data_IF_945754687180
#
_entry.id   IF_945754687180
#
_cell.length_a   1.000
_cell.length_b   1.000
_cell.length_c   1.000
_cell.angle_alpha   90.00
_cell.angle_beta   90.00
_cell.angle_gamma   90.00
#
_symmetry.space_group_name_H-M   'P 1'
#
loop_
_entity.id
_entity.type
_entity.pdbx_description
1 polymer ?
#
# COMPACT_ATOMS: atom_id res chain seq x y z
N UNK A 1 -2.27 13.16 17.97
CA UNK A 1 -2.80 13.16 16.81
C UNK A 1 -4.40 12.71 17.43
N UNK A 2 -5.85 13.14 17.35
CA UNK A 2 -6.81 12.70 17.86
C UNK A 2 -7.47 11.73 16.91
N UNK A 3 -7.00 10.72 17.02
CA UNK A 3 -8.07 9.15 16.02
C UNK A 3 -9.41 9.30 16.33
N UNK A 4 -9.75 9.94 15.88
CA UNK A 4 -11.93 10.26 16.20
C UNK A 4 -12.18 10.60 15.05
N UNK A 5 -13.58 9.95 14.83
CA UNK A 5 -14.47 10.46 13.69
C UNK A 5 -15.61 10.76 14.32
N UNK A 6 -16.06 11.82 13.99
CA UNK A 6 -17.42 12.58 14.39
C UNK A 6 -18.72 10.97 13.67
N UNK A 7 -19.77 10.29 14.68
CA UNK A 7 -20.40 9.59 14.42
C UNK A 7 -21.27 10.76 13.22
N UNK A 8 -22.76 10.17 13.47
CA UNK A 8 -23.88 10.64 12.61
C UNK A 8 -24.60 11.42 13.79
N UNK A 9 -24.60 11.14 14.83
CA UNK A 9 -25.21 11.94 15.88
C UNK A 9 -23.84 13.17 16.40
N UNK A 10 -22.81 13.45 15.42
CA UNK A 10 -22.34 14.36 15.56
C UNK A 10 -21.09 14.31 16.85
N UNK A 11 -20.83 13.32 17.49
CA UNK A 11 -20.47 12.60 18.70
C UNK A 11 -19.01 12.35 18.95
N UNK A 12 -17.89 13.20 18.91
CA UNK A 12 -16.46 12.29 18.61
C UNK A 12 -16.44 11.24 19.31
N UNK A 13 -15.83 10.17 18.46
CA UNK A 13 -15.46 8.76 19.29
C UNK A 13 -14.32 8.41 18.85
N UNK A 14 -12.98 8.01 19.85
CA UNK A 14 -12.17 7.61 19.86
C UNK A 14 -12.11 6.54 19.09
N UNK A 15 -11.51 6.54 17.97
CA UNK A 15 -11.50 5.69 16.80
C UNK A 15 -9.75 4.74 16.86
N UNK A 16 -9.49 4.26 17.89
CA UNK A 16 -7.90 3.75 18.36
C UNK A 16 -7.48 2.49 17.43
N UNK A 17 -8.40 2.42 15.80
CA UNK A 17 -7.60 1.87 14.81
C UNK A 17 -8.64 2.09 13.82
N UNK A 18 -7.40 2.39 12.54
CA UNK A 18 -7.85 2.79 11.13
C UNK A 18 -8.53 1.48 10.24
N UNK A 19 -9.87 1.31 10.20
CA UNK A 19 -10.88 -0.20 9.73
C UNK A 19 -9.75 0.06 8.54
N UNK A 20 -9.28 -1.46 8.64
CA UNK A 20 -7.74 -2.16 7.77
C UNK A 20 -8.55 -2.48 6.43
N UNK A 21 -9.90 -2.92 6.72
CA UNK A 21 -10.35 -3.34 5.59
C UNK A 21 -11.15 -1.97 4.40
N UNK A 22 -11.48 -0.98 5.08
CA UNK A 22 -11.75 0.50 4.46
C UNK A 22 -10.43 0.76 3.65
N UNK A 23 -9.22 0.67 4.44
CA UNK A 23 -8.16 1.28 4.22
C UNK A 23 -7.31 0.73 2.97
N UNK A 24 -7.46 -0.57 2.75
CA UNK A 24 -7.35 -1.26 1.22
C UNK A 24 -8.11 -1.04 0.35
N UNK A 25 -9.00 -0.90 0.59
CA UNK A 25 -9.83 -0.38 -0.66
C UNK A 25 -10.34 0.84 -1.12
N UNK A 26 -9.96 2.12 -0.67
CA UNK A 26 -9.48 2.97 0.06
C UNK A 26 -8.38 3.08 -1.02
N UNK A 27 -7.47 2.62 -0.56
CA UNK A 27 -6.06 2.75 -1.52
C UNK A 27 -6.16 2.51 -2.53
N UNK A 28 -6.87 1.25 -2.75
CA UNK A 28 -6.69 0.74 -4.10
C UNK A 28 -7.58 1.59 -5.37
N UNK A 29 -9.13 2.09 -4.82
CA UNK A 29 -9.21 3.11 -5.48
C UNK A 29 -9.04 4.30 -5.91
N UNK A 30 -8.34 5.06 -4.91
CA UNK A 30 -7.76 6.40 -5.24
C UNK A 30 -6.36 6.00 -6.64
N UNK A 31 -5.82 4.95 -5.60
CA UNK A 31 -4.44 4.72 -7.14
C UNK A 31 -4.73 4.40 -8.48
N UNK A 32 -6.14 3.46 -8.78
CA UNK A 32 -6.19 2.99 -9.74
C UNK A 32 -7.18 4.74 -10.66
N UNK A 33 -8.13 4.78 -9.88
CA UNK A 33 -8.09 6.30 -10.37
C UNK A 33 -7.45 7.77 -10.81
N UNK A 34 -6.49 7.63 -10.24
CA UNK A 34 -4.96 8.71 -10.67
C UNK A 34 -4.53 7.69 -11.60
N UNK A 35 -4.21 6.75 -11.87
CA UNK A 35 -3.73 5.83 -12.87
C UNK A 35 -4.71 6.53 -14.36
N UNK A 36 -5.75 6.17 -14.10
CA UNK A 36 -7.16 6.07 -15.11
C UNK A 36 -7.10 7.75 -15.46
N UNK A 37 -6.73 8.53 -14.54
CA UNK A 37 -6.99 10.10 -14.87
C UNK A 37 -5.76 10.16 -15.87
N UNK A 38 -4.44 10.17 -15.15
CA UNK A 38 -3.29 10.24 -15.89
C UNK A 38 -3.07 9.45 -17.37
N UNK A 39 -4.09 8.55 -17.74
CA UNK A 39 -3.79 7.49 -18.67
C UNK A 39 -5.45 7.36 -19.33
N UNK A 40 -6.22 8.32 -19.46
CA UNK A 40 -7.52 8.34 -19.91
C UNK A 40 -8.02 7.81 -21.27
N UNK A 41 -7.10 7.38 -22.30
CA UNK A 41 -7.19 7.31 -23.62
C UNK A 41 -6.17 5.42 -23.84
N UNK A 42 -5.18 5.61 -22.87
CA UNK A 42 -4.74 4.44 -22.57
C UNK A 42 -5.94 3.30 -22.52
N UNK A 43 -5.46 1.73 -23.65
CA UNK A 43 -6.32 0.60 -23.44
C UNK A 43 -5.29 -0.02 -22.72
N UNK A 44 -4.34 0.12 -22.52
CA UNK A 44 -2.96 -0.87 -21.47
C UNK A 44 -3.54 -0.85 -20.39
N UNK A 45 -3.82 0.80 -20.12
CA UNK A 45 -3.98 1.35 -18.58
C UNK A 45 -5.26 0.71 -18.32
N UNK A 46 -6.68 0.97 -19.21
CA UNK A 46 -7.89 0.40 -18.93
C UNK A 46 -8.04 -1.59 -18.44
N UNK A 47 -7.06 -2.09 -19.32
CA UNK A 47 -7.04 -3.44 -19.11
C UNK A 47 -6.50 -3.79 -17.82
N UNK A 48 -5.45 -3.22 -17.47
CA UNK A 48 -4.52 -3.54 -16.28
C UNK A 48 -5.49 -3.07 -15.08
N UNK A 49 -6.43 -1.62 -15.08
CA UNK A 49 -7.17 -1.44 -13.56
C UNK A 49 -8.17 -2.46 -13.91
N UNK A 50 -8.95 -3.16 -14.70
CA UNK A 50 -9.76 -4.26 -14.74
C UNK A 50 -8.81 -5.30 -14.03
N UNK A 51 -7.80 -5.76 -14.50
CA UNK A 51 -7.43 -7.24 -14.25
C UNK A 51 -6.63 -6.96 -12.71
N UNK A 52 -6.45 -5.87 -12.39
CA UNK A 52 -6.04 -5.39 -10.93
C UNK A 52 -7.47 -5.50 -10.23
N UNK A 53 -8.40 -4.62 -10.01
CA UNK A 53 -9.69 -4.91 -9.64
C UNK A 53 -10.32 -7.10 -9.53
N UNK A 54 -10.00 -7.45 -10.52
CA UNK A 54 -10.90 -8.97 -10.12
C UNK A 54 -9.35 -9.46 -9.56
N UNK A 55 -8.08 -9.03 -9.91
CA UNK A 55 -7.10 -10.47 -8.81
C UNK A 55 -6.86 -10.05 -7.46
N UNK A 56 -7.61 -8.40 -7.38
CA UNK A 56 -7.11 -8.20 -5.60
C UNK A 56 -8.60 -7.54 -4.93
N UNK A 57 -10.08 -8.57 -5.14
CA UNK A 57 -11.24 -8.52 -5.24
C UNK A 57 -11.59 -7.40 -3.19
N UNK A 58 -10.94 -8.18 -2.52
CA UNK A 58 -10.15 -7.69 -0.99
C UNK A 58 -9.63 -6.25 -0.84
N UNK A 59 -8.80 -5.37 -2.18
CA UNK A 59 -8.50 -4.10 -1.85
C UNK A 59 -6.81 -4.64 -1.88
N UNK A 60 -5.64 -3.73 -2.04
CA UNK A 60 -4.17 -3.77 -2.15
C UNK A 60 -4.01 -4.22 -0.77
N UNK A 61 -2.93 -4.68 -1.05
CA UNK A 61 -2.17 -4.96 0.73
C UNK A 61 -1.92 -3.66 1.09
N UNK A 62 -2.09 -3.69 2.29
CA UNK A 62 -1.74 -2.12 3.42
C UNK A 62 -1.44 -3.12 4.41
N UNK A 63 -0.41 -2.32 4.99
CA UNK A 63 0.60 -2.94 6.58
C UNK A 63 -0.07 -2.27 7.41
N UNK A 64 -1.39 -1.87 8.30
CA UNK A 64 -1.63 -0.86 8.86
C UNK A 64 -1.92 -1.62 10.63
N UNK A 65 -1.30 -2.53 10.95
CA UNK A 65 -1.46 -3.07 12.69
C UNK A 65 -0.76 -1.92 13.75
N UNK A 66 -0.94 -0.68 13.23
CA UNK A 66 0.04 0.36 14.08
C UNK A 66 -0.49 1.55 14.46
N UNK A 67 -0.99 1.90 15.57
CA UNK A 67 -1.66 3.37 15.43
C UNK A 67 -0.43 4.58 14.87
N UNK A 68 -0.41 5.16 14.14
CA UNK A 68 0.09 6.24 13.93
C UNK A 68 0.70 6.94 14.91
N UNK A 69 2.17 6.67 15.97
CA UNK A 69 2.55 7.33 16.80
C UNK A 69 2.89 8.49 16.59
N UNK A 70 3.39 9.58 15.26
CA UNK A 70 3.69 10.58 14.94
C UNK A 70 3.22 10.75 13.61
N UNK A 71 2.99 12.20 13.22
CA UNK A 71 3.14 12.52 11.84
C UNK A 71 4.31 12.72 11.54
N UNK A 72 5.44 13.26 11.84
CA UNK A 72 6.90 13.37 11.97
C UNK A 72 7.57 11.84 11.29
N UNK A 73 6.91 10.90 11.99
CA UNK A 73 7.29 9.82 11.79
C UNK A 73 6.26 9.18 10.26
N UNK A 74 5.72 9.76 10.47
CA UNK A 74 4.98 9.35 8.82
C UNK A 74 5.70 9.88 8.12
N UNK A 75 5.79 11.09 7.59
CA UNK A 75 6.69 12.21 7.13
C UNK A 75 7.78 11.39 6.81
N UNK A 76 8.68 11.15 7.71
CA UNK A 76 9.98 10.67 7.22
C UNK A 76 10.01 9.36 6.80
N UNK A 77 8.99 8.69 6.97
CA UNK A 77 8.73 7.17 6.31
C UNK A 77 8.44 7.28 4.90
N UNK A 78 7.37 8.31 4.65
CA UNK A 78 7.11 8.80 3.49
C UNK A 78 8.53 9.34 2.51
N UNK A 79 8.87 9.79 3.16
CA UNK A 79 10.53 10.88 2.14
C UNK A 79 11.44 9.37 2.10
N UNK A 80 11.69 8.62 3.39
CA UNK A 80 12.82 7.46 2.84
C UNK A 80 12.47 6.42 1.75
N UNK A 81 10.77 6.60 1.51
CA UNK A 81 10.33 5.70 0.40
C UNK A 81 10.24 6.74 -1.32
N UNK A 82 9.86 8.27 -0.55
CA UNK A 82 10.43 8.32 -2.46
C UNK A 82 11.74 8.54 -2.86
N UNK A 83 12.83 8.46 -1.97
CA UNK A 83 13.89 9.09 -1.92
C UNK A 83 14.99 7.65 -2.43
N UNK A 84 14.42 6.71 -1.98
CA UNK A 84 15.05 4.78 -2.27
C UNK A 84 14.29 4.28 -3.54
N UNK A 85 14.48 3.29 -4.28
CA UNK A 85 14.06 2.37 -4.78
C UNK A 85 12.89 1.64 -3.67
N UNK A 86 12.15 0.76 -4.76
CA UNK A 86 10.50 0.04 -3.88
C UNK A 86 10.99 -1.44 -3.12
N UNK A 87 12.23 -1.42 -3.31
CA UNK A 87 13.04 -2.45 -2.71
C UNK A 87 14.75 -2.38 -2.57
N UNK A 88 14.90 -2.68 -1.14
CA UNK A 88 16.30 -1.89 -0.33
C UNK A 88 17.32 -3.26 -1.14
N UNK A 89 17.97 -2.69 -1.51
CA UNK A 89 19.12 -3.33 -2.43
C UNK A 89 20.15 -4.32 -1.69
N UNK A 90 19.80 -4.40 -0.74
CA UNK A 90 20.55 -5.91 0.32
C UNK A 90 19.56 -6.85 -0.06
N UNK A 91 18.30 -6.39 -0.26
CA UNK A 91 17.15 -7.76 -0.17
C UNK A 91 17.43 -7.83 -1.30
N UNK A 92 17.74 -7.95 -2.34
CA UNK A 92 18.13 -8.15 -3.96
C UNK A 92 18.99 -9.16 -3.79
N UNK A 93 18.82 -10.64 -4.21
CA UNK A 93 19.34 -11.77 -4.47
C UNK A 93 19.90 -12.08 -5.75
N UNK A 94 19.60 -12.45 -6.67
CA UNK A 94 19.81 -11.74 -8.06
C UNK A 94 18.80 -10.50 -8.85
N UNK A 95 19.87 -10.41 -10.25
CA UNK A 95 18.92 -9.59 -10.70
C UNK A 95 20.41 -9.22 -12.36
N UNK A 96 19.33 -9.59 -13.31
CA UNK A 96 19.94 -10.20 -14.67
C UNK A 96 19.51 -8.81 -15.08
N UNK A 97 18.76 -8.08 -15.33
CA UNK A 97 18.16 -7.25 -16.29
C UNK A 97 16.61 -7.03 -16.47
N UNK A 98 16.00 -8.48 -16.37
CA UNK A 98 15.10 -8.67 -16.55
C UNK A 98 14.29 -9.26 -15.18
N UNK A 99 14.54 -9.74 -14.74
CA UNK A 99 13.95 -10.47 -13.23
C UNK A 99 15.07 -9.87 -12.34
N UNK A 100 14.07 -10.06 -11.20
CA UNK A 100 14.51 -9.94 -10.00
C UNK A 100 14.51 -11.18 -8.88
N UNK A 101 15.32 -11.52 -8.43
CA UNK A 101 15.20 -12.38 -6.91
C UNK A 101 15.33 -11.56 -5.95
N UNK A 102 14.35 -11.74 -5.04
CA UNK A 102 14.32 -10.88 -3.65
C UNK A 102 13.96 -11.63 -2.48
N UNK A 103 14.57 -10.99 -1.82
CA UNK A 103 14.11 -11.47 -0.15
C UNK A 103 13.40 -10.74 0.43
N UNK A 104 11.92 -11.23 1.13
CA UNK A 104 11.09 -10.07 2.33
C UNK A 104 10.93 -11.26 3.53
N UNK A 105 10.20 -10.24 4.62
CA UNK A 105 9.72 -10.97 6.11
C UNK A 105 8.58 -10.52 5.26
N UNK A 106 7.76 -12.32 5.99
CA UNK A 106 6.27 -12.18 5.95
C UNK A 106 5.67 -11.50 7.20
N UNK A 107 4.92 -10.62 7.06
CA UNK A 107 4.29 -10.15 8.40
C UNK A 107 3.35 -11.10 8.65
N UNK A 108 3.13 -11.89 8.12
CA UNK A 108 2.12 -12.91 8.82
C UNK A 108 2.93 -14.26 10.11
N UNK A 109 3.40 -14.39 8.90
CA UNK A 109 4.85 -15.20 10.05
C UNK A 109 5.95 -15.17 10.54
N UNK A 110 6.42 -13.83 10.16
CA UNK A 110 7.77 -13.63 10.44
C UNK A 110 9.20 -13.78 9.86
N UNK A 111 9.15 -14.68 8.87
CA UNK A 111 9.96 -16.09 8.08
C UNK A 111 10.11 -15.32 6.75
N UNK A 112 11.32 -15.45 6.47
CA UNK A 112 11.81 -15.00 5.24
C UNK A 112 11.79 -15.49 4.16
N UNK A 113 10.94 -15.34 3.21
CA UNK A 113 10.18 -15.68 1.91
C UNK A 113 11.72 -14.81 0.81
N UNK A 114 11.35 -15.82 -0.26
CA UNK A 114 12.02 -15.19 -1.48
C UNK A 114 11.29 -15.30 -2.82
N UNK A 115 11.07 -14.36 -3.63
CA UNK A 115 10.34 -14.21 -4.57
C UNK A 115 11.15 -13.50 -6.12
N UNK A 116 10.37 -13.99 -6.70
CA UNK A 116 11.13 -14.01 -8.06
C UNK A 116 9.68 -12.83 -9.28
N UNK A 117 10.50 -11.23 -9.66
CA UNK A 117 9.21 -10.46 -10.48
C UNK A 117 10.19 -10.45 -11.40
#
# INVERSE_FOLDING_TARGET
MTEGAIDKNKIWKEVGFIPYEYLRKAWQKVLLDLIKQKYPRSIKAKVLINKLYRRYPKGFYVYAKRRMESAKGAAKYIGRYLARPAIAEYRIIEYDGERVRFWYEDHETGERKEEEL
#
